data_IF_065626444855
#
_entry.id   IF_065626444855
#
_cell.length_a   1.000
_cell.length_b   1.000
_cell.length_c   1.000
_cell.angle_alpha   90.00
_cell.angle_beta   90.00
_cell.angle_gamma   90.00
#
_symmetry.space_group_name_H-M   'P 1'
#
loop_
_entity.id
_entity.type
_entity.pdbx_description
1 polymer ?
#
# COMPACT_ATOMS: atom_id res chain seq x y z
N UNK A 1 -16.57 0.59 -1.47
CA UNK A 1 -16.41 0.25 -0.45
C UNK A 1 -17.58 -0.35 0.58
N UNK A 2 -18.18 -1.53 0.73
CA UNK A 2 -19.41 -1.67 1.30
C UNK A 2 -19.17 -2.39 2.65
N UNK A 3 -18.13 -3.38 2.64
CA UNK A 3 -17.52 -4.57 3.06
C UNK A 3 -16.25 -4.53 3.86
N UNK A 4 -15.89 -4.90 4.47
CA UNK A 4 -14.14 -5.34 4.74
C UNK A 4 -13.65 -6.50 3.43
N UNK A 5 -15.11 -6.99 2.93
CA UNK A 5 -14.77 -8.37 2.03
C UNK A 5 -14.33 -7.54 0.86
N UNK A 6 -14.59 -6.57 0.55
CA UNK A 6 -14.29 -5.84 -0.59
C UNK A 6 -13.09 -5.43 -1.45
N UNK A 7 -11.86 -5.77 -0.01
CA UNK A 7 -10.22 -5.97 0.10
C UNK A 7 -9.96 -6.57 -0.06
N UNK A 8 -10.65 -7.95 0.10
CA UNK A 8 -9.77 -9.73 0.34
C UNK A 8 -8.48 -9.82 -1.22
N UNK A 9 -9.39 -9.24 -2.25
CA UNK A 9 -8.27 -9.35 -3.56
C UNK A 9 -7.97 -8.29 -3.56
N UNK A 10 -7.43 -6.73 -2.75
CA UNK A 10 -6.67 -5.55 -2.95
C UNK A 10 -5.62 -6.14 -2.84
N UNK A 11 -4.51 -5.43 -3.15
CA UNK A 11 -2.88 -4.95 -2.94
C UNK A 11 -2.99 -3.70 -2.60
N UNK A 12 -2.44 -3.89 -0.88
CA UNK A 12 -2.61 -2.59 -0.23
C UNK A 12 -1.35 -1.95 -0.30
N UNK A 13 -1.45 -0.60 -1.35
CA UNK A 13 -0.29 -0.04 -0.96
C UNK A 13 -0.57 1.39 -0.07
N UNK A 14 1.00 1.42 0.00
CA UNK A 14 1.01 2.47 1.53
C UNK A 14 2.10 3.86 1.08
N UNK A 15 1.51 4.43 1.29
CA UNK A 15 2.68 6.22 0.44
C UNK A 15 3.73 6.22 1.43
N UNK A 16 3.41 5.75 2.33
CA UNK A 16 4.82 6.00 3.42
C UNK A 16 4.82 5.04 4.59
N UNK A 17 5.77 4.81 5.85
CA UNK A 17 5.84 3.83 6.94
C UNK A 17 4.97 4.19 7.85
N UNK A 18 4.62 5.22 8.07
CA UNK A 18 3.09 5.91 8.62
C UNK A 18 1.75 5.39 8.13
N UNK A 19 1.58 5.80 7.18
CA UNK A 19 0.18 4.93 7.21
C UNK A 19 0.68 3.41 6.78
N UNK A 20 1.85 2.57 6.74
CA UNK A 20 1.27 1.51 6.63
C UNK A 20 1.70 0.88 7.99
N UNK A 21 1.84 1.31 9.24
CA UNK A 21 1.58 1.19 10.55
C UNK A 21 0.17 1.27 10.96
N UNK A 22 -0.25 2.21 10.84
CA UNK A 22 -1.68 2.18 10.91
C UNK A 22 -2.74 1.23 9.93
N UNK A 23 -2.43 1.27 8.64
CA UNK A 23 -3.36 -0.12 7.99
C UNK A 23 -2.93 -1.30 8.68
N UNK A 24 -1.63 -1.65 9.49
CA UNK A 24 -1.29 -3.26 9.70
C UNK A 24 -2.31 -2.98 11.03
N UNK A 25 -2.39 -1.99 12.07
CA UNK A 25 -3.31 -1.96 13.37
C UNK A 25 -4.55 -2.32 12.63
N UNK A 26 -5.07 -2.09 11.41
CA UNK A 26 -6.35 -2.30 11.40
C UNK A 26 -6.75 -4.42 10.63
N UNK A 27 -5.77 -4.67 10.90
CA UNK A 27 -5.54 -6.28 10.32
C UNK A 27 -5.60 -6.62 9.10
N UNK A 28 -5.29 -5.24 8.31
CA UNK A 28 -4.79 -5.28 7.00
C UNK A 28 -3.01 -5.89 6.56
N UNK A 29 -2.54 -6.62 5.47
CA UNK A 29 -1.76 -6.71 5.18
C UNK A 29 -1.03 -5.92 3.85
N UNK A 30 -0.04 -5.00 3.96
CA UNK A 30 0.41 -4.08 3.43
C UNK A 30 1.50 -4.50 2.57
N UNK A 31 1.21 -4.62 1.16
CA UNK A 31 1.90 -5.56 0.00
C UNK A 31 3.19 -4.07 -0.28
N UNK A 32 2.89 -2.96 -0.60
CA UNK A 32 3.26 -1.81 -1.24
C UNK A 32 3.78 -0.47 0.00
N UNK A 33 5.34 -0.31 0.09
CA UNK A 33 5.53 0.59 1.09
C UNK A 33 6.22 1.44 0.22
N UNK A 34 5.84 2.78 -0.06
CA UNK A 34 6.83 2.99 -0.78
C UNK A 34 8.07 3.98 0.02
N UNK A 35 9.63 3.78 -0.60
CA UNK A 35 10.91 4.03 0.44
C UNK A 35 10.63 6.06 -0.14
N UNK A 36 10.30 6.11 -1.02
CA UNK A 36 10.77 8.21 -1.38
C UNK A 36 8.76 8.18 -1.62
N UNK A 37 8.68 8.97 -0.15
CA UNK A 37 7.52 9.58 0.11
C UNK A 37 7.57 11.17 0.29
N UNK A 38 8.91 11.56 -0.94
CA UNK A 38 9.24 12.99 -0.95
C UNK A 38 7.97 13.55 -2.56
N UNK A 39 7.41 12.62 -3.03
CA UNK A 39 6.84 12.48 -4.37
C UNK A 39 6.09 11.41 -4.18
N UNK A 40 5.26 11.75 -5.53
CA UNK A 40 4.05 11.15 -5.95
C UNK A 40 4.66 9.96 -7.05
N UNK A 41 5.65 10.34 -7.36
CA UNK A 41 6.29 9.74 -8.39
C UNK A 41 6.92 8.48 -7.80
N UNK A 42 7.80 8.69 -6.45
CA UNK A 42 8.37 7.46 -6.02
C UNK A 42 7.25 6.07 -5.52
N UNK A 43 5.93 6.78 -5.23
CA UNK A 43 5.23 5.94 -5.03
C UNK A 43 4.30 5.51 -6.11
N UNK A 44 4.39 6.34 -7.22
CA UNK A 44 4.12 5.47 -8.25
C UNK A 44 5.39 4.45 -8.90
N UNK A 45 6.35 4.46 -8.80
CA UNK A 45 7.48 3.32 -9.33
C UNK A 45 7.31 2.84 -8.26
N UNK A 46 6.86 2.30 -6.80
CA UNK A 46 6.85 1.33 -6.13
C UNK A 46 6.00 0.16 -6.14
N UNK A 47 4.78 0.88 -6.78
CA UNK A 47 3.73 0.22 -7.41
C UNK A 47 3.77 -0.95 -8.62
N UNK A 48 4.59 0.39 -9.52
CA UNK A 48 5.09 -0.51 -10.70
C UNK A 48 6.46 -1.53 -10.96
N UNK A 49 6.71 -1.55 -9.52
CA UNK A 49 8.10 -2.21 -9.49
C UNK A 49 7.35 -3.74 -8.97
N UNK A 50 6.88 -3.70 -7.53
CA UNK A 50 6.02 -4.54 -7.61
C UNK A 50 4.81 -5.36 -8.54
N UNK A 51 4.30 -4.78 -9.21
CA UNK A 51 3.23 -5.55 -10.31
C UNK A 51 4.60 -6.27 -11.68
N UNK A 52 4.98 -5.56 -11.45
CA UNK A 52 6.11 -6.44 -12.61
C UNK A 52 6.97 -7.61 -12.13
N UNK A 53 7.14 -8.23 -10.66
CA UNK A 53 7.75 -9.10 -9.98
C UNK A 53 6.58 -10.68 -10.07
#
# INVERSE_FOLDING_TARGET
VNSPRDYEHCIFACFGPYTAANTQKLGLNVSIIAQDYSSFEGFAQAIAAFLRD
#
